data_IF_415537049300
#
_entry.id   IF_415537049300
#
_cell.length_a   1.000
_cell.length_b   1.000
_cell.length_c   1.000
_cell.angle_alpha   90.00
_cell.angle_beta   90.00
_cell.angle_gamma   90.00
#
_symmetry.space_group_name_H-M   'P 1'
#
loop_
_entity.id
_entity.type
_entity.pdbx_description
1 polymer ?
#
# COMPACT_ATOMS: atom_id res chain seq x y z
N UNK A 1 -25.16 -71.30 -23.29
CA UNK A 1 -26.22 -70.44 -23.37
C UNK A 1 -25.19 -70.13 -21.67
N UNK A 2 -25.08 -68.79 -21.29
CA UNK A 2 -23.31 -68.74 -21.79
C UNK A 2 -22.18 -67.74 -20.76
N UNK A 3 -21.60 -68.59 -20.33
CA UNK A 3 -20.56 -68.37 -19.26
C UNK A 3 -20.18 -66.71 -18.86
N UNK A 4 -20.34 -66.53 -20.41
CA UNK A 4 -20.03 -64.74 -20.46
C UNK A 4 -21.03 -64.02 -20.33
N UNK A 5 -22.04 -64.06 -19.44
CA UNK A 5 -23.46 -63.35 -19.09
C UNK A 5 -23.41 -63.30 -17.52
N UNK A 6 -22.45 -63.70 -16.84
CA UNK A 6 -22.16 -63.29 -15.43
C UNK A 6 -20.69 -63.25 -14.85
N UNK A 7 -20.43 -62.59 -16.37
CA UNK A 7 -18.78 -61.49 -16.10
C UNK A 7 -19.21 -60.03 -16.40
N UNK A 8 -19.88 -59.61 -16.39
CA UNK A 8 -20.60 -58.02 -17.07
C UNK A 8 -21.11 -57.58 -15.37
N UNK A 9 -21.34 -57.77 -14.33
CA UNK A 9 -21.97 -57.08 -13.65
C UNK A 9 -20.83 -56.58 -12.57
N UNK A 10 -20.03 -57.58 -12.31
CA UNK A 10 -18.78 -57.60 -11.88
C UNK A 10 -17.46 -56.11 -12.10
N UNK A 11 -17.52 -56.17 -13.67
CA UNK A 11 -17.08 -55.25 -14.79
C UNK A 11 -18.14 -53.72 -14.24
N UNK A 12 -18.98 -53.53 -13.97
CA UNK A 12 -20.10 -52.11 -13.59
C UNK A 12 -19.72 -51.79 -12.68
N UNK A 13 -19.75 -52.83 -11.55
CA UNK A 13 -19.72 -52.37 -9.93
C UNK A 13 -18.52 -51.85 -9.61
N UNK A 14 -16.90 -51.83 -10.09
CA UNK A 14 -15.94 -51.37 -10.15
C UNK A 14 -15.83 -50.20 -10.67
N UNK A 15 -16.85 -49.51 -11.68
CA UNK A 15 -17.15 -48.15 -12.33
C UNK A 15 -17.27 -47.31 -10.69
N UNK A 16 -18.22 -47.50 -9.86
CA UNK A 16 -19.19 -46.69 -9.36
C UNK A 16 -18.21 -46.18 -8.28
N UNK A 17 -16.86 -46.65 -8.17
CA UNK A 17 -15.68 -46.08 -6.95
C UNK A 17 -14.52 -45.03 -7.64
N UNK A 18 -15.11 -44.51 -8.87
CA UNK A 18 -14.02 -43.56 -9.19
C UNK A 18 -14.36 -42.03 -9.27
N UNK A 19 -15.74 -42.07 -8.02
CA UNK A 19 -16.60 -41.04 -7.85
C UNK A 19 -15.50 -39.41 -7.25
N UNK A 20 -14.09 -39.77 -6.46
CA UNK A 20 -12.86 -39.05 -6.03
C UNK A 20 -12.03 -38.50 -6.85
N UNK A 21 -11.86 -38.65 -8.17
CA UNK A 21 -10.84 -38.03 -9.00
C UNK A 21 -10.78 -36.66 -9.61
N UNK A 22 -11.69 -35.94 -9.22
CA UNK A 22 -11.93 -34.46 -10.04
C UNK A 22 -11.34 -33.69 -8.99
N UNK A 23 -10.52 -32.66 -9.54
CA UNK A 23 -10.35 -31.55 -8.62
C UNK A 23 -11.04 -30.43 -8.12
N UNK A 24 -11.01 -30.34 -6.99
CA UNK A 24 -11.49 -29.30 -5.77
C UNK A 24 -11.98 -28.00 -6.75
N UNK A 25 -12.43 -27.93 -8.08
CA UNK A 25 -12.60 -26.89 -8.53
C UNK A 25 -13.42 -25.44 -7.65
N UNK A 26 -14.74 -25.88 -7.32
CA UNK A 26 -15.05 -24.84 -6.26
C UNK A 26 -14.05 -24.19 -5.31
N UNK A 27 -13.30 -24.90 -4.34
CA UNK A 27 -12.43 -24.17 -3.30
C UNK A 27 -11.09 -23.88 -4.20
N UNK A 28 -11.30 -24.25 -5.60
CA UNK A 28 -9.72 -23.67 -6.22
C UNK A 28 -10.36 -21.95 -6.20
N UNK A 29 -11.38 -22.17 -7.23
CA UNK A 29 -11.99 -20.58 -7.80
C UNK A 29 -12.25 -19.84 -6.87
N UNK A 30 -13.17 -20.59 -5.85
CA UNK A 30 -13.17 -19.57 -4.21
C UNK A 30 -12.09 -19.13 -3.47
N UNK A 31 -10.91 -19.94 -3.55
CA UNK A 31 -9.61 -19.39 -2.85
C UNK A 31 -9.12 -18.16 -4.26
N UNK A 32 -9.26 -18.32 -5.66
CA UNK A 32 -9.07 -17.36 -6.49
C UNK A 32 -9.32 -16.00 -6.24
N UNK A 33 -10.92 -16.26 -6.07
CA UNK A 33 -11.72 -15.13 -5.97
C UNK A 33 -12.02 -14.09 -4.57
N UNK A 34 -11.42 -14.81 -3.24
CA UNK A 34 -11.12 -14.32 -2.35
C UNK A 34 -9.85 -13.41 -2.53
N UNK A 35 -8.56 -13.97 -3.03
CA UNK A 35 -7.51 -13.43 -3.16
C UNK A 35 -7.35 -12.06 -4.24
N UNK A 36 -8.57 -12.46 -4.61
CA UNK A 36 -8.52 -10.84 -6.38
C UNK A 36 -9.30 -10.09 -5.42
N UNK A 37 -10.17 -10.32 -4.38
CA UNK A 37 -11.65 -9.89 -3.42
C UNK A 37 -10.42 -8.73 -2.26
N UNK A 38 -9.19 -9.83 -2.03
CA UNK A 38 -7.91 -9.24 -0.93
C UNK A 38 -7.06 -7.88 -1.93
N UNK A 39 -6.97 -8.20 -2.93
CA UNK A 39 -6.38 -7.26 -4.19
C UNK A 39 -7.31 -5.85 -4.00
N UNK A 40 -8.19 -5.87 -4.51
CA UNK A 40 -9.47 -4.88 -4.68
C UNK A 40 -9.38 -3.98 -3.41
N UNK A 41 -8.84 -4.83 -2.46
CA UNK A 41 -9.15 -4.10 -1.00
C UNK A 41 -7.94 -3.62 -0.67
N UNK A 42 -7.03 -3.36 -1.38
CA UNK A 42 -5.65 -2.66 -1.07
C UNK A 42 -4.43 -3.88 -0.49
N UNK A 43 -4.55 -5.25 -0.77
CA UNK A 43 -3.71 -5.79 0.00
C UNK A 43 -2.35 -5.98 -0.53
N UNK A 44 -1.75 -5.58 -1.38
CA UNK A 44 -0.79 -5.53 -2.63
C UNK A 44 -0.30 -4.00 -1.78
N UNK A 45 -0.76 -3.13 -1.74
CA UNK A 45 -0.30 -1.92 -0.85
C UNK A 45 0.12 -2.15 0.65
N UNK A 46 -0.94 -2.58 1.69
CA UNK A 46 -1.01 -2.02 2.56
C UNK A 46 -0.46 -3.22 3.68
N UNK A 47 -0.35 -4.86 2.79
CA UNK A 47 -0.03 -5.85 3.20
C UNK A 47 0.83 -6.62 2.23
N UNK A 48 1.82 -6.18 1.63
CA UNK A 48 2.63 -6.59 0.69
C UNK A 48 3.44 -7.75 0.88
N UNK A 49 3.45 -8.07 2.23
CA UNK A 49 4.63 -9.38 2.35
C UNK A 49 4.22 -10.38 2.59
N UNK A 50 2.35 -10.08 3.37
CA UNK A 50 1.64 -11.45 3.19
C UNK A 50 0.89 -11.42 1.83
N UNK A 51 0.83 -10.55 1.21
CA UNK A 51 -0.03 -10.75 -0.36
C UNK A 51 0.89 -11.80 -1.06
N UNK A 52 2.29 -11.41 -1.09
CA UNK A 52 3.70 -11.76 -1.74
C UNK A 52 3.40 -13.55 -1.61
N UNK A 53 3.14 -13.77 -0.05
CA UNK A 53 2.84 -15.36 0.55
C UNK A 53 1.67 -16.12 -0.02
N UNK A 54 0.67 -15.26 -0.18
CA UNK A 54 -0.74 -16.16 -0.70
C UNK A 54 -0.82 -16.26 -1.84
N UNK A 55 0.03 -15.11 -2.81
CA UNK A 55 0.57 -15.27 -4.47
C UNK A 55 1.34 -16.70 -4.47
N UNK A 56 2.52 -16.77 -3.43
CA UNK A 56 3.31 -18.18 -3.69
C UNK A 56 2.13 -19.39 -2.92
N UNK A 57 1.17 -19.28 -2.42
CA UNK A 57 0.52 -20.31 -2.02
C UNK A 57 -0.52 -21.06 -3.29
N UNK A 58 -0.95 -19.63 -4.05
CA UNK A 58 -1.36 -19.67 -5.45
C UNK A 58 -1.12 -20.79 -6.29
N UNK A 59 0.55 -20.00 -6.21
CA UNK A 59 1.14 -20.87 -6.92
C UNK A 59 1.40 -22.38 -7.02
N UNK A 60 1.72 -22.60 -5.42
CA UNK A 60 1.86 -23.79 -5.42
C UNK A 60 0.80 -24.99 -5.51
N UNK A 61 -0.45 -24.14 -5.23
CA UNK A 61 -1.98 -25.13 -5.23
C UNK A 61 -2.23 -24.96 -7.12
N UNK A 62 -1.53 -24.35 -7.96
CA UNK A 62 -1.75 -24.62 -9.35
C UNK A 62 -1.12 -25.61 -10.08
N UNK A 63 0.69 -25.44 -9.37
CA UNK A 63 1.45 -26.54 -9.32
C UNK A 63 1.02 -28.01 -9.04
N UNK A 64 0.35 -27.63 -7.66
CA UNK A 64 0.28 -29.47 -7.35
C UNK A 64 -1.20 -29.73 -8.08
N UNK A 65 -2.14 -28.82 -8.34
CA UNK A 65 -3.44 -29.12 -9.25
C UNK A 65 -2.58 -29.93 -10.38
N UNK A 66 -1.75 -29.19 -11.42
CA UNK A 66 -1.30 -29.82 -12.54
C UNK A 66 -0.44 -30.95 -12.37
N UNK A 67 0.51 -31.05 -11.09
CA UNK A 67 1.31 -32.60 -10.76
C UNK A 67 0.26 -33.69 -10.70
N UNK A 68 -1.24 -33.14 -10.02
CA UNK A 68 -1.93 -34.53 -9.60
C UNK A 68 -2.76 -34.57 -11.08
N UNK A 69 -3.39 -33.96 -11.67
CA UNK A 69 -3.45 -34.29 -13.14
C UNK A 69 -3.03 -34.92 -13.85
N UNK A 70 -1.67 -34.64 -13.85
CA UNK A 70 -0.51 -35.50 -14.63
C UNK A 70 0.15 -36.99 -14.35
N UNK A 71 -1.07 -37.47 -13.28
CA UNK A 71 -0.72 -38.55 -12.60
C UNK A 71 -1.89 -39.46 -13.27
N UNK A 72 -1.78 -40.85 -13.25
CA UNK A 72 -2.92 -41.94 -13.34
C UNK A 72 -4.25 -41.31 -12.52
N UNK A 73 -5.30 -41.73 -13.17
CA UNK A 73 -6.68 -41.53 -12.62
C UNK A 73 -6.93 -42.15 -11.16
N UNK A 74 -6.17 -43.33 -10.88
CA UNK A 74 -6.04 -44.31 -9.76
C UNK A 74 -4.76 -43.47 -8.93
N UNK A 75 -3.91 -43.01 -8.86
CA UNK A 75 -2.36 -42.31 -8.24
C UNK A 75 -2.89 -40.95 -7.60
N UNK A 76 -4.13 -40.43 -8.31
CA UNK A 76 -4.49 -38.68 -8.12
C UNK A 76 -4.95 -38.35 -6.68
N UNK A 77 -4.32 -37.91 -5.86
CA UNK A 77 -5.24 -37.29 -4.50
C UNK A 77 -4.56 -35.51 -4.46
N UNK A 78 -6.14 -35.19 -4.29
CA UNK A 78 -6.42 -33.89 -4.48
C UNK A 78 -6.36 -33.60 -3.16
N UNK A 79 -6.51 -33.84 -2.15
CA UNK A 79 -6.50 -33.55 -0.27
C UNK A 79 -5.35 -32.45 -0.32
N UNK A 80 -4.69 -32.78 -1.16
CA UNK A 80 -3.41 -31.51 -0.27
C UNK A 80 -3.80 -30.13 -1.50
N UNK A 81 -4.27 -30.20 -2.76
CA UNK A 81 -4.79 -29.23 -3.43
C UNK A 81 -6.08 -28.43 -2.60
N UNK A 82 -7.01 -29.08 -2.17
CA UNK A 82 -7.86 -29.05 -1.25
C UNK A 82 -7.71 -28.28 0.18
N UNK A 83 -6.86 -28.58 1.03
CA UNK A 83 -6.10 -27.89 1.82
C UNK A 83 -5.71 -26.60 1.28
N UNK A 84 -4.45 -26.91 0.39
CA UNK A 84 -3.91 -25.59 0.00
C UNK A 84 -5.21 -24.42 -0.29
N UNK A 85 -6.45 -24.35 -0.90
CA UNK A 85 -7.62 -23.90 -1.52
C UNK A 85 -7.69 -23.40 -0.50
N UNK A 86 -8.59 -24.35 0.73
CA UNK A 86 -8.79 -23.93 1.98
C UNK A 86 -7.86 -22.88 2.75
N UNK A 87 -6.72 -23.07 2.88
CA UNK A 87 -5.67 -22.10 3.59
C UNK A 87 -5.80 -20.53 2.58
N UNK A 88 -5.55 -20.78 1.55
CA UNK A 88 -5.35 -19.84 0.37
C UNK A 88 -6.15 -18.61 0.72
N UNK A 89 -8.13 -19.16 0.31
CA UNK A 89 -8.97 -18.44 0.83
C UNK A 89 -8.92 -18.11 2.33
N UNK A 90 -8.83 -18.55 3.61
CA UNK A 90 -8.74 -18.06 4.69
C UNK A 90 -7.81 -17.37 4.80
N UNK A 91 -6.82 -16.72 4.52
CA UNK A 91 -6.10 -16.37 4.55
C UNK A 91 -6.38 -15.22 3.68
N UNK A 92 -6.62 -15.23 2.31
CA UNK A 92 -7.85 -14.08 1.77
C UNK A 92 -8.01 -13.45 2.35
N UNK A 93 -9.11 -13.83 2.98
CA UNK A 93 -9.99 -13.49 4.08
C UNK A 93 -9.84 -12.31 5.02
N UNK A 94 -8.75 -12.88 5.67
CA UNK A 94 -7.76 -12.51 6.79
C UNK A 94 -6.94 -11.17 6.35
N UNK A 95 -6.39 -11.31 5.11
CA UNK A 95 -5.34 -10.19 4.82
C UNK A 95 -6.43 -9.13 4.09
N UNK A 96 -7.56 -9.76 3.26
CA UNK A 96 -8.87 -8.52 2.92
C UNK A 96 -9.32 -7.40 4.40
N UNK A 97 -9.16 -8.02 5.40
CA UNK A 97 -9.75 -7.73 6.86
C UNK A 97 -9.15 -6.43 7.67
N UNK A 98 -7.32 -7.34 7.36
CA UNK A 98 -6.18 -6.20 7.74
C UNK A 98 -5.84 -5.15 6.72
N UNK A 99 -5.95 -5.32 5.51
CA UNK A 99 -5.36 -4.36 4.26
C UNK A 99 -6.63 -3.20 4.51
N UNK A 100 -8.02 -3.64 4.64
CA UNK A 100 -9.04 -2.46 5.41
C UNK A 100 -8.66 -1.88 6.45
N UNK A 101 -8.23 -2.31 7.29
CA UNK A 101 -7.71 -1.78 8.59
C UNK A 101 -6.80 -0.94 8.39
N UNK A 102 -5.44 -1.65 7.97
CA UNK A 102 -4.60 -0.66 7.62
C UNK A 102 -4.89 0.38 6.72
N UNK A 103 -5.51 -0.05 5.54
CA UNK A 103 -5.97 1.65 4.70
C UNK A 103 -7.05 2.80 5.40
N UNK A 104 -7.13 1.68 6.65
CA UNK A 104 -8.54 3.29 7.37
C UNK A 104 -6.92 4.28 8.62
N UNK A 105 -6.07 2.58 9.44
CA UNK A 105 -4.78 3.62 9.63
C UNK A 105 -4.13 3.93 8.73
N UNK A 106 -3.56 4.01 7.68
CA UNK A 106 -3.36 4.72 6.69
C UNK A 106 -3.93 6.60 6.53
N UNK A 107 -5.44 6.45 6.09
CA UNK A 107 -6.11 7.19 5.99
C UNK A 107 -5.58 8.50 6.85
N UNK A 108 -6.07 7.97 8.16
CA UNK A 108 -6.31 8.79 9.42
C UNK A 108 -4.82 9.46 9.74
N UNK A 109 -3.50 8.24 9.54
CA UNK A 109 -2.12 8.96 9.60
C UNK A 109 -2.23 10.12 8.00
N UNK A 110 -2.52 9.53 7.29
CA UNK A 110 -2.68 11.03 6.35
C UNK A 110 -2.59 12.07 6.54
N UNK A 111 -4.41 11.86 7.15
CA UNK A 111 -5.08 13.02 7.13
C UNK A 111 -4.01 14.31 8.46
N UNK A 112 -3.36 13.22 9.12
CA UNK A 112 -2.63 14.07 10.31
C UNK A 112 -1.45 14.59 9.79
N UNK A 113 -0.79 14.03 8.61
CA UNK A 113 0.34 14.11 8.12
C UNK A 113 0.06 15.42 7.08
N UNK A 114 -0.94 15.81 6.95
CA UNK A 114 -1.38 16.64 5.93
C UNK A 114 -1.43 17.87 7.24
N UNK A 115 -2.48 17.78 8.33
CA UNK A 115 -2.53 19.12 8.92
C UNK A 115 -0.83 19.43 9.36
N UNK A 116 -0.17 18.37 9.63
CA UNK A 116 0.90 19.02 10.42
C UNK A 116 1.78 20.13 9.09
N UNK A 117 1.56 19.19 7.74
CA UNK A 117 2.14 20.11 7.18
C UNK A 117 1.61 21.28 6.58
N UNK A 118 0.20 21.41 6.82
CA UNK A 118 -0.51 22.75 6.57
C UNK A 118 -0.02 23.85 7.71
N UNK A 119 0.30 23.47 8.88
CA UNK A 119 0.46 24.33 10.01
C UNK A 119 2.20 24.68 10.07
N UNK A 120 2.87 23.82 9.36
CA UNK A 120 4.34 24.54 9.18
C UNK A 120 3.78 25.53 8.14
N UNK A 121 3.75 25.11 6.22
CA UNK A 121 3.66 25.42 5.57
C UNK A 121 2.74 27.34 6.05
N UNK A 122 2.03 27.28 6.85
CA UNK A 122 1.10 28.60 7.38
C UNK A 122 2.62 29.18 7.97
N UNK A 123 3.20 28.57 9.12
CA UNK A 123 4.05 29.15 9.95
C UNK A 123 5.35 29.75 9.32
N UNK A 124 5.85 28.84 8.15
CA UNK A 124 6.81 29.66 6.72
C UNK A 124 6.23 30.79 6.41
N UNK A 125 4.81 30.78 5.83
CA UNK A 125 4.49 32.05 5.13
C UNK A 125 4.16 32.87 6.38
N UNK A 126 4.05 33.06 7.78
CA UNK A 126 4.27 33.73 8.46
C UNK A 126 4.87 34.69 9.12
N UNK A 127 6.19 33.62 8.80
CA UNK A 127 7.99 34.05 9.26
C UNK A 127 8.44 34.82 7.58
N UNK A 128 7.70 34.46 6.64
CA UNK A 128 8.06 35.64 5.22
C UNK A 128 7.68 36.78 5.17
N UNK A 129 6.58 36.81 6.16
CA UNK A 129 5.76 38.09 5.83
C UNK A 129 6.24 38.96 7.21
N UNK A 130 7.04 38.32 8.10
CA UNK A 130 7.50 39.31 9.25
C UNK A 130 8.79 39.76 8.77
N UNK A 131 9.15 39.06 7.92
CA UNK A 131 11.07 39.18 6.90
C UNK A 131 10.98 40.50 6.80
N UNK A 132 12.34 41.72 7.14
CA UNK A 132 12.42 42.98 6.55
C UNK A 132 12.87 42.57 5.22
N UNK A 133 12.05 43.49 4.35
CA UNK A 133 12.10 43.95 2.55
C UNK A 133 13.75 44.90 2.16
N UNK A 134 14.26 44.58 2.97
CA UNK A 134 15.71 45.58 3.43
C UNK A 134 16.44 44.92 2.07
N UNK A 135 18.12 44.97 2.51
CA UNK A 135 18.99 44.47 1.75
C UNK A 135 19.07 43.05 0.76
N UNK A 136 18.91 41.96 1.35
CA UNK A 136 18.65 40.81 1.25
C UNK A 136 16.97 40.70 0.52
N UNK A 137 16.45 41.73 -0.29
CA UNK A 137 15.41 41.60 -1.34
C UNK A 137 15.11 39.94 -2.21
N UNK A 138 16.47 39.97 -2.87
CA UNK A 138 16.38 38.92 -3.50
C UNK A 138 16.78 37.55 -2.96
N UNK A 139 16.99 37.22 -1.44
CA UNK A 139 16.70 36.04 -1.15
C UNK A 139 15.04 36.30 -0.63
N UNK A 140 14.57 37.12 0.21
CA UNK A 140 13.37 37.11 0.30
C UNK A 140 12.64 36.35 -0.60
N UNK A 141 12.59 37.38 -2.03
CA UNK A 141 11.82 36.79 -2.81
C UNK A 141 11.73 35.25 -3.49
N UNK A 142 13.04 34.43 -3.21
CA UNK A 142 13.32 33.15 -3.68
C UNK A 142 12.22 32.71 -2.53
N UNK A 143 12.64 33.10 -1.47
CA UNK A 143 11.81 32.45 -0.45
C UNK A 143 10.48 32.19 -0.07
N UNK A 144 9.99 33.59 -0.60
CA UNK A 144 8.57 33.41 -0.82
C UNK A 144 8.18 32.94 -2.20
N UNK A 145 8.64 32.47 -3.22
CA UNK A 145 8.55 31.58 -4.55
C UNK A 145 8.37 30.20 -3.41
N UNK A 146 9.37 29.61 -2.76
CA UNK A 146 9.50 28.42 -2.02
C UNK A 146 8.29 28.25 -1.24
N UNK A 147 7.58 28.99 -0.38
CA UNK A 147 6.62 29.26 0.16
C UNK A 147 5.40 28.97 -0.43
N UNK A 148 5.03 29.76 -1.53
CA UNK A 148 4.03 29.11 -2.24
C UNK A 148 4.40 27.89 -2.78
N UNK A 149 5.23 27.58 -3.02
CA UNK A 149 5.77 26.15 -4.48
C UNK A 149 5.14 25.26 -2.84
N UNK A 150 5.52 25.31 -2.17
CA UNK A 150 4.95 24.37 -0.87
C UNK A 150 3.32 24.19 -0.53
N UNK A 151 2.80 25.56 -0.72
CA UNK A 151 1.00 25.30 -0.66
C UNK A 151 0.79 24.83 -2.12
N UNK A 152 1.43 24.90 -3.39
CA UNK A 152 1.03 24.13 -4.07
C UNK A 152 1.20 22.53 -3.75
N UNK A 153 2.30 21.94 -3.42
CA UNK A 153 2.49 20.87 -2.60
C UNK A 153 1.59 20.21 -1.92
N UNK A 154 0.55 21.09 -1.21
CA UNK A 154 -0.20 20.69 0.11
C UNK A 154 -1.33 20.10 -1.27
N UNK A 155 -1.76 21.25 -2.38
CA UNK A 155 -2.52 20.62 -3.49
C UNK A 155 -2.25 19.04 -3.79
N UNK A 156 -1.05 18.74 -3.94
CA UNK A 156 -0.71 17.55 -4.54
C UNK A 156 -1.26 16.23 -3.41
N UNK A 157 -0.88 16.87 -2.03
CA UNK A 157 -1.49 15.83 -0.88
C UNK A 157 -2.79 15.43 -0.54
N UNK A 158 -3.53 16.52 -0.49
CA UNK A 158 -5.21 15.99 -0.67
C UNK A 158 -5.06 15.42 -1.95
N UNK A 159 -4.88 16.24 -3.03
CA UNK A 159 -5.37 14.77 -4.53
C UNK A 159 -4.69 13.40 -4.07
N UNK A 160 -3.78 13.02 -3.42
CA UNK A 160 -3.61 11.84 -2.89
C UNK A 160 -4.07 10.92 -2.25
N UNK A 161 -5.04 12.17 -1.07
CA UNK A 161 -5.43 11.80 -0.23
C UNK A 161 -7.18 11.22 -1.00
N UNK A 162 -7.85 11.83 -1.74
CA UNK A 162 -8.67 12.40 -2.53
C UNK A 162 -9.14 10.68 -3.59
N UNK A 163 -7.78 10.62 -3.82
CA UNK A 163 -7.34 8.74 -4.93
C UNK A 163 -7.29 7.45 -4.05
N UNK A 164 -6.92 8.08 -2.80
CA UNK A 164 -6.94 6.94 -1.25
C UNK A 164 -5.43 6.68 -1.70
N UNK A 165 -4.55 7.25 -2.31
CA UNK A 165 -3.31 6.93 -2.27
C UNK A 165 -2.53 7.95 -0.82
N UNK A 166 -3.12 6.65 0.16
CA UNK A 166 -2.45 7.27 1.43
C UNK A 166 -1.06 7.23 1.59
N UNK A 167 -0.44 6.39 1.08
CA UNK A 167 1.19 6.08 0.97
C UNK A 167 1.87 7.20 0.72
N UNK A 168 1.21 7.79 -0.71
CA UNK A 168 1.83 8.50 -1.35
C UNK A 168 1.56 10.02 -0.84
N UNK A 169 0.34 10.24 -0.30
CA UNK A 169 0.20 11.88 0.67
C UNK A 169 1.08 11.64 1.76
N UNK A 170 1.26 10.57 2.87
CA UNK A 170 1.88 10.63 3.74
C UNK A 170 3.89 11.04 3.26
N UNK A 171 3.85 10.63 2.33
CA UNK A 171 5.30 10.91 2.12
C UNK A 171 5.59 12.29 1.15
N UNK A 172 4.60 12.84 0.92
CA UNK A 172 4.51 14.31 0.36
C UNK A 172 4.38 15.60 1.20
N UNK A 173 3.15 14.86 2.37
CA UNK A 173 3.20 15.82 3.48
C UNK A 173 4.35 15.93 4.44
N UNK A 174 5.37 14.56 4.82
CA UNK A 174 6.48 14.63 4.57
C UNK A 174 7.56 15.61 4.76
N UNK A 175 7.35 15.44 3.78
CA UNK A 175 8.58 16.20 2.99
C UNK A 175 8.14 17.52 2.68
N UNK A 176 6.59 18.05 2.43
CA UNK A 176 6.71 19.34 2.58
C UNK A 176 6.74 20.16 4.34
N UNK A 177 6.46 19.24 5.13
CA UNK A 177 7.08 19.50 6.41
C UNK A 177 8.21 19.64 7.06
N UNK A 178 9.32 18.62 6.17
CA UNK A 178 10.86 18.75 6.18
C UNK A 178 11.13 20.22 4.92
N UNK A 179 10.80 20.53 3.99
CA UNK A 179 11.00 21.84 2.97
C UNK A 179 10.91 22.57 4.14
N UNK A 180 9.15 23.00 5.41
CA UNK A 180 8.72 24.04 5.10
C UNK A 180 9.59 24.29 6.53
N UNK A 181 10.45 23.75 7.47
CA UNK A 181 10.91 23.42 8.61
C UNK A 181 12.65 24.31 7.50
N UNK A 182 13.21 23.37 6.46
CA UNK A 182 13.99 23.94 6.37
C UNK A 182 14.00 25.72 5.92
N UNK A 183 13.17 26.25 5.17
CA UNK A 183 12.77 27.28 4.76
C UNK A 183 12.71 28.37 5.72
N UNK A 184 11.86 28.06 7.15
CA UNK A 184 11.74 28.52 8.22
C UNK A 184 13.28 29.02 9.17
N UNK A 185 14.15 27.64 9.21
CA UNK A 185 15.89 27.84 9.45
C UNK A 185 16.15 29.07 8.91
N UNK A 186 16.40 28.80 7.24
CA UNK A 186 16.67 29.65 6.37
C UNK A 186 16.24 31.29 6.92
N UNK A 187 15.15 31.13 6.94
CA UNK A 187 14.45 33.30 7.19
C UNK A 187 15.09 33.39 8.54
N UNK A 188 14.90 32.59 9.63
CA UNK A 188 15.58 33.30 10.95
C UNK A 188 16.86 33.07 11.11
N UNK A 189 17.73 32.49 10.37
CA UNK A 189 19.28 32.75 9.87
C UNK A 189 19.29 34.19 9.35
N UNK A 190 18.83 34.57 7.68
CA UNK A 190 18.67 35.50 7.32
C UNK A 190 18.25 36.63 8.59
N UNK A 191 17.10 36.86 9.09
CA UNK A 191 16.40 37.60 10.31
C UNK A 191 17.70 37.60 11.25
N UNK A 192 18.90 36.89 11.86
CA UNK A 192 19.60 37.23 12.72
C UNK A 192 20.81 37.62 12.20
N UNK A 193 21.42 37.52 10.70
CA UNK A 193 22.40 38.37 10.18
C UNK A 193 21.77 39.82 10.08
N UNK A 194 20.59 39.97 9.86
CA UNK A 194 20.61 41.67 9.78
C UNK A 194 20.24 42.32 11.44
N UNK A 195 19.70 41.83 12.35
CA UNK A 195 19.73 41.95 13.25
C UNK A 195 21.09 42.11 13.96
N UNK A 196 22.13 41.51 13.65
CA UNK A 196 23.75 41.88 14.15
C UNK A 196 24.42 42.80 12.94
N UNK A 197 23.61 43.47 12.43
CA UNK A 197 24.10 44.74 11.46
C UNK A 197 24.03 46.29 12.06
N UNK A 198 23.52 46.44 13.26
CA UNK A 198 24.43 47.78 13.70
C UNK A 198 24.93 47.68 14.57
N UNK A 199 26.70 47.89 13.92
CA UNK A 199 27.73 48.41 14.58
C UNK A 199 27.47 50.07 15.29
N UNK A 200 27.43 50.29 16.53
CA UNK A 200 27.46 51.43 16.76
C UNK A 200 28.30 52.55 16.18
N UNK A 201 28.09 52.66 14.85
CA UNK A 201 29.12 54.17 14.74
C UNK A 201 28.92 55.30 15.19
N UNK A 202 29.30 55.81 16.33
CA UNK A 202 29.21 56.85 17.06
C UNK A 202 30.67 57.20 17.65
N UNK A 203 31.19 57.97 16.99
CA UNK A 203 32.38 58.80 16.97
C UNK A 203 32.93 59.05 18.78
N UNK A 204 34.12 59.10 18.83
CA UNK A 204 35.26 59.61 19.39
C UNK A 204 35.61 60.39 18.97
N UNK A 205 35.38 61.56 18.57
CA UNK A 205 36.36 62.96 18.88
C UNK A 205 36.32 63.78 19.88
#
# INVERSE_FOLDING_TARGET
MDKRFAMLPIICALLILTACAKPPREQIEAAEQAIKEAQASGASTYVPDEYAKIEGTLAALKKEETDQEGKFALFRDYGKVEQLAINAKSEAERLKTEATKKKEEAKAAALQAQQVAQEAVKTTLELVAKAPVGKDRAALESIKADAEALKASLNQVQMAIDTADYPTAQTKAKAIHEKSQAVSQEIEAALAKIGRGKPSAAKKK
#
